data_IF_074683078393
#
_entry.id   IF_074683078393
#
_cell.length_a   1.000
_cell.length_b   1.000
_cell.length_c   1.000
_cell.angle_alpha   90.00
_cell.angle_beta   90.00
_cell.angle_gamma   90.00
#
_symmetry.space_group_name_H-M   'P 1'
#
loop_
_entity.id
_entity.type
_entity.pdbx_description
1 polymer ?
#
# COMPACT_ATOMS: atom_id res chain seq x y z
N UNK A 1 -43.15 78.74 -2.08
CA UNK A 1 -42.95 77.82 -2.94
C UNK A 1 -43.02 76.80 -1.98
N UNK A 2 -43.63 75.89 -1.11
CA UNK A 2 -43.45 74.76 -0.55
C UNK A 2 -44.73 73.58 -0.30
N UNK A 3 -44.46 73.03 -1.58
CA UNK A 3 -45.65 71.61 -1.79
C UNK A 3 -46.07 71.07 -0.23
N UNK A 4 -47.00 70.51 -0.59
CA UNK A 4 -47.33 69.42 0.69
C UNK A 4 -47.42 68.76 -0.23
N UNK A 5 -47.27 67.31 0.69
CA UNK A 5 -46.75 65.74 0.42
C UNK A 5 -48.36 65.23 0.82
N UNK A 6 -48.78 64.74 -0.14
CA UNK A 6 -49.91 63.91 0.22
C UNK A 6 -50.07 62.38 0.89
N UNK A 7 -50.77 62.61 1.51
CA UNK A 7 -50.52 60.97 2.25
C UNK A 7 -50.72 59.96 1.59
N UNK A 8 -49.71 58.97 1.49
CA UNK A 8 -49.62 57.70 0.29
C UNK A 8 -50.93 57.06 0.39
N UNK A 9 -52.40 56.70 -0.39
CA UNK A 9 -52.77 55.81 -0.47
C UNK A 9 -52.55 54.47 0.38
N UNK A 10 -52.70 53.94 1.18
CA UNK A 10 -52.78 52.33 1.53
C UNK A 10 -53.77 51.54 0.88
N UNK A 11 -53.00 50.99 -0.19
CA UNK A 11 -53.55 49.44 -1.03
C UNK A 11 -54.25 48.50 -0.53
N UNK A 12 -55.60 48.74 0.41
CA UNK A 12 -55.89 47.75 1.37
C UNK A 12 -55.74 45.96 -0.03
N UNK A 13 -54.79 45.22 0.20
CA UNK A 13 -54.78 44.02 -0.43
C UNK A 13 -53.18 43.90 -0.74
N UNK A 14 -53.02 44.39 -1.51
CA UNK A 14 -51.50 44.39 -2.38
C UNK A 14 -50.21 44.29 -1.00
N UNK A 15 -49.96 45.47 0.06
CA UNK A 15 -49.33 45.17 1.18
C UNK A 15 -48.62 44.45 1.12
N UNK A 16 -50.37 43.17 2.02
CA UNK A 16 -49.87 42.09 2.85
C UNK A 16 -49.20 40.61 1.86
N UNK A 17 -50.10 41.07 0.52
CA UNK A 17 -49.05 39.99 -0.48
C UNK A 17 -47.66 40.30 -0.63
N UNK A 18 -47.00 41.62 -0.74
CA UNK A 18 -46.10 41.86 -1.38
C UNK A 18 -45.02 41.31 0.04
N UNK A 19 -45.50 42.11 1.42
CA UNK A 19 -44.78 41.35 2.86
C UNK A 19 -44.67 39.82 2.85
N UNK A 20 -45.66 38.97 2.55
CA UNK A 20 -45.57 37.55 2.87
C UNK A 20 -44.91 37.29 1.46
N UNK A 21 -44.46 37.84 0.18
CA UNK A 21 -43.84 37.41 -0.92
C UNK A 21 -42.04 37.87 -0.32
N UNK A 22 -41.87 39.09 0.51
CA UNK A 22 -40.71 39.24 0.78
C UNK A 22 -40.26 38.57 1.78
N UNK A 23 -41.09 38.34 2.91
CA UNK A 23 -40.93 37.09 4.05
C UNK A 23 -40.48 36.10 3.32
N UNK A 24 -41.01 35.34 2.61
CA UNK A 24 -41.23 33.91 2.05
C UNK A 24 -40.13 33.49 1.15
N UNK A 25 -39.50 34.75 0.35
CA UNK A 25 -38.05 35.24 -0.56
C UNK A 25 -36.76 34.81 0.37
N UNK A 26 -36.56 35.93 1.59
CA UNK A 26 -36.07 35.87 2.87
C UNK A 26 -36.02 34.38 3.42
N UNK A 27 -37.16 33.76 3.70
CA UNK A 27 -37.10 32.21 4.11
C UNK A 27 -36.67 31.33 2.87
N UNK A 28 -36.92 31.36 2.08
CA UNK A 28 -36.22 30.67 0.81
C UNK A 28 -34.85 30.63 0.62
N UNK A 29 -34.20 32.23 0.37
CA UNK A 29 -32.91 31.97 0.69
C UNK A 29 -31.91 31.53 1.88
N UNK A 30 -32.57 31.66 2.98
CA UNK A 30 -32.15 31.01 4.45
C UNK A 30 -31.98 29.79 3.91
N UNK A 31 -33.26 28.89 3.67
CA UNK A 31 -32.60 27.42 3.72
C UNK A 31 -31.95 26.76 2.40
N UNK A 32 -32.01 27.57 1.31
CA UNK A 32 -31.15 27.26 0.54
C UNK A 32 -29.37 27.44 1.16
N UNK A 33 -29.18 28.59 1.62
CA UNK A 33 -27.98 29.11 2.45
C UNK A 33 -27.66 27.86 3.38
N UNK A 34 -28.20 27.38 3.72
CA UNK A 34 -28.13 26.60 4.64
C UNK A 34 -28.07 25.13 4.73
N UNK A 35 -28.88 24.60 3.27
CA UNK A 35 -28.35 23.45 2.19
C UNK A 35 -26.78 23.26 1.95
N UNK A 36 -27.18 24.55 1.35
CA UNK A 36 -25.64 24.93 0.73
C UNK A 36 -24.18 24.69 1.50
N UNK A 37 -24.29 25.18 2.93
CA UNK A 37 -23.25 24.88 3.45
C UNK A 37 -22.95 23.80 4.25
N UNK A 38 -24.50 23.08 4.58
CA UNK A 38 -23.80 21.40 5.22
C UNK A 38 -23.32 20.96 4.64
N UNK A 39 -23.22 21.17 2.79
CA UNK A 39 -22.94 20.07 1.97
C UNK A 39 -21.49 20.63 1.61
N UNK A 40 -20.98 22.21 1.42
CA UNK A 40 -19.71 22.08 1.29
C UNK A 40 -19.01 22.15 2.30
N UNK A 41 -20.07 21.89 4.08
CA UNK A 41 -19.30 21.33 5.21
C UNK A 41 -18.39 19.62 5.15
N UNK A 42 -19.33 19.14 4.31
CA UNK A 42 -19.58 17.64 3.79
C UNK A 42 -18.09 17.59 3.26
N UNK A 43 -18.47 17.99 2.34
CA UNK A 43 -16.99 17.84 1.06
C UNK A 43 -15.79 18.33 2.00
N UNK A 44 -15.57 19.32 2.75
CA UNK A 44 -14.05 19.73 2.86
C UNK A 44 -13.64 18.50 3.91
N UNK A 45 -14.74 17.73 5.20
CA UNK A 45 -14.45 16.94 5.51
C UNK A 45 -14.16 16.16 4.72
N UNK A 46 -14.43 15.52 3.63
CA UNK A 46 -14.21 14.44 2.78
C UNK A 46 -12.30 14.80 2.46
N UNK A 47 -12.53 15.87 1.64
CA UNK A 47 -11.64 16.60 1.46
C UNK A 47 -9.99 16.15 2.49
N UNK A 48 -10.27 16.55 3.75
CA UNK A 48 -9.38 16.41 5.00
C UNK A 48 -8.99 14.99 4.90
N UNK A 49 -9.93 14.00 4.95
CA UNK A 49 -10.01 12.95 5.40
C UNK A 49 -9.02 12.15 4.37
N UNK A 50 -9.56 12.23 3.04
CA UNK A 50 -8.52 11.70 1.95
C UNK A 50 -6.97 12.43 1.86
N UNK A 51 -6.98 13.54 2.12
CA UNK A 51 -5.42 14.13 2.16
C UNK A 51 -4.82 13.63 3.22
N UNK A 52 -5.67 13.20 4.36
CA UNK A 52 -4.61 12.48 5.65
C UNK A 52 -4.28 10.95 5.19
N UNK A 53 -4.76 10.32 4.61
CA UNK A 53 -4.62 9.06 4.06
C UNK A 53 -3.68 8.63 2.96
N UNK A 54 -3.45 10.26 2.02
CA UNK A 54 -2.67 10.07 0.52
C UNK A 54 -1.32 10.49 1.59
N UNK A 55 -1.55 11.09 2.53
CA UNK A 55 0.02 11.50 3.06
C UNK A 55 0.22 10.85 4.18
N UNK A 56 -0.68 9.50 4.83
CA UNK A 56 0.06 8.37 5.57
C UNK A 56 0.36 7.34 4.48
N UNK A 57 -0.23 7.25 3.76
CA UNK A 57 0.11 6.05 2.46
C UNK A 57 1.80 7.07 1.65
N UNK A 58 1.55 8.13 1.35
CA UNK A 58 2.66 8.86 0.93
C UNK A 58 4.45 8.34 2.20
N UNK A 59 3.98 8.84 2.98
CA UNK A 59 4.82 8.81 4.14
C UNK A 59 5.66 7.60 4.65
N UNK A 60 4.47 6.06 4.49
CA UNK A 60 4.89 5.00 4.62
C UNK A 60 5.59 4.53 3.00
N UNK A 61 5.23 5.11 2.09
CA UNK A 61 6.06 4.54 0.31
C UNK A 61 7.15 5.65 0.82
N UNK A 62 7.89 6.42 0.89
CA UNK A 62 8.86 6.94 1.56
C UNK A 62 9.85 6.32 2.35
N UNK A 63 9.01 5.72 3.64
CA UNK A 63 9.92 5.07 4.80
C UNK A 63 10.57 4.22 4.02
N UNK A 64 9.22 3.51 3.36
CA UNK A 64 10.04 1.80 2.40
C UNK A 64 11.14 2.27 1.18
N UNK A 65 10.81 3.15 0.55
CA UNK A 65 12.02 3.71 -0.32
C UNK A 65 12.81 4.49 0.10
N UNK A 66 13.34 5.31 1.18
CA UNK A 66 14.24 6.16 1.19
C UNK A 66 14.91 5.71 2.38
N UNK A 67 14.13 4.56 3.84
CA UNK A 67 15.12 3.67 4.85
C UNK A 67 15.68 2.55 4.27
N UNK A 68 15.16 2.24 2.64
CA UNK A 68 15.41 0.64 2.92
C UNK A 68 16.85 0.34 2.81
N UNK A 69 17.58 0.70 3.91
CA UNK A 69 18.91 -0.02 3.58
C UNK A 69 19.08 -1.69 3.69
N UNK A 70 18.67 -2.48 2.19
CA UNK A 70 18.40 -3.74 1.77
C UNK A 70 18.16 -3.43 0.64
N UNK A 71 19.20 -4.64 -0.07
CA UNK A 71 18.75 -4.64 -1.69
C UNK A 71 17.48 -5.44 -1.59
N UNK A 72 16.10 -4.33 -2.67
CA UNK A 72 15.00 -4.45 -3.18
C UNK A 72 15.40 -6.10 -3.80
N UNK A 73 15.82 -7.04 -3.44
CA UNK A 73 16.32 -8.48 -3.76
C UNK A 73 14.93 -8.77 -4.33
N UNK A 74 14.31 -8.92 -5.96
CA UNK A 74 12.94 -9.23 -5.82
C UNK A 74 13.00 -10.83 -5.80
N UNK A 75 13.92 -11.41 -4.73
CA UNK A 75 13.33 -13.04 -4.12
C UNK A 75 12.08 -12.16 -3.41
N UNK A 76 10.56 -12.94 -3.81
CA UNK A 76 9.87 -12.87 -3.13
C UNK A 76 10.27 -13.93 -1.89
N UNK A 77 10.83 -13.53 -0.83
CA UNK A 77 11.00 -13.68 0.18
C UNK A 77 9.83 -14.48 0.81
N UNK A 78 9.49 -15.32 0.78
CA UNK A 78 8.49 -16.83 1.66
C UNK A 78 9.44 -15.88 2.92
N UNK A 79 8.91 -15.43 3.89
CA UNK A 79 9.37 -14.93 5.18
C UNK A 79 9.88 -15.82 5.48
N UNK A 80 11.21 -16.17 6.31
CA UNK A 80 11.92 -16.93 6.08
C UNK A 80 10.64 -17.59 7.58
N UNK A 81 9.94 -18.82 6.85
CA UNK A 81 9.38 -19.76 8.06
C UNK A 81 10.24 -19.75 8.45
N UNK A 82 10.47 -19.71 10.20
CA UNK A 82 11.45 -19.45 10.84
C UNK A 82 11.88 -21.05 11.27
N UNK A 83 12.92 -21.84 10.81
CA UNK A 83 12.82 -22.77 10.14
C UNK A 83 12.32 -23.64 11.66
N UNK A 84 11.71 -24.19 12.00
CA UNK A 84 10.78 -24.56 13.03
C UNK A 84 12.08 -25.79 13.64
N UNK A 85 12.82 -25.18 14.97
CA UNK A 85 13.82 -25.93 15.02
C UNK A 85 13.44 -27.44 15.46
N UNK A 86 13.72 -28.88 14.90
CA UNK A 86 12.76 -30.13 15.00
C UNK A 86 13.63 -30.18 16.05
N UNK A 87 13.13 -30.91 17.45
CA UNK A 87 13.55 -31.05 18.14
C UNK A 87 14.54 -32.13 18.25
N UNK A 88 15.85 -32.45 18.59
CA UNK A 88 16.68 -33.78 18.79
C UNK A 88 15.61 -35.21 19.50
N UNK A 89 15.67 -35.72 18.49
CA UNK A 89 15.00 -37.32 19.18
C UNK A 89 16.31 -38.33 19.98
N UNK A 90 15.86 -38.62 21.29
CA UNK A 90 16.83 -39.14 21.95
C UNK A 90 15.99 -40.98 22.83
N UNK A 91 16.94 -41.71 22.33
CA UNK A 91 16.02 -42.93 22.83
C UNK A 91 15.78 -43.15 24.73
N UNK A 92 15.41 -43.48 25.16
CA UNK A 92 15.63 -44.31 26.46
C UNK A 92 16.82 -44.57 27.50
N UNK A 93 18.00 -44.83 26.30
CA UNK A 93 19.19 -44.78 26.78
C UNK A 93 20.32 -43.37 26.89
N UNK A 94 19.13 -42.70 26.45
CA UNK A 94 19.73 -41.00 25.78
C UNK A 94 20.55 -41.70 24.57
N UNK A 95 20.18 -42.32 23.69
CA UNK A 95 21.03 -42.59 22.49
C UNK A 95 20.55 -41.24 21.38
N UNK A 96 20.91 -40.55 20.42
CA UNK A 96 20.37 -39.94 19.44
C UNK A 96 20.16 -40.89 17.92
N UNK A 97 18.60 -40.56 18.01
CA UNK A 97 18.45 -41.03 16.99
C UNK A 97 18.07 -40.73 15.48
N UNK A 98 17.74 -39.18 15.91
CA UNK A 98 17.32 -38.29 15.07
C UNK A 98 17.77 -36.96 15.22
N UNK A 99 18.39 -36.69 14.36
CA UNK A 99 18.90 -34.93 13.91
C UNK A 99 18.35 -34.40 12.86
N UNK A 100 18.72 -32.64 13.14
CA UNK A 100 18.52 -32.01 12.03
C UNK A 100 20.08 -31.80 11.29
N UNK A 101 20.00 -32.40 10.16
CA UNK A 101 21.69 -31.78 9.69
C UNK A 101 21.12 -30.65 8.47
N UNK A 102 21.63 -29.38 9.08
CA UNK A 102 21.51 -28.24 7.86
C UNK A 102 22.73 -28.81 6.42
N UNK A 103 22.18 -29.23 5.42
CA UNK A 103 22.70 -29.38 4.35
C UNK A 103 22.81 -28.26 3.25
N UNK A 104 24.03 -27.90 2.95
CA UNK A 104 23.89 -27.20 1.59
C UNK A 104 23.69 -27.47 0.38
N UNK A 105 22.96 -27.03 -0.81
CA UNK A 105 22.74 -27.67 -1.73
C UNK A 105 23.42 -26.37 -2.72
N UNK A 106 24.37 -27.04 -3.32
CA UNK A 106 25.15 -26.14 -5.23
C UNK A 106 24.33 -26.74 -6.04
N UNK A 107 23.74 -25.28 -6.54
CA UNK A 107 22.72 -25.63 -7.94
C UNK A 107 23.77 -24.27 -8.98
N UNK A 108 23.36 -25.01 -9.97
CA UNK A 108 24.17 -24.14 -11.45
C UNK A 108 23.22 -23.90 -12.60
N UNK A 109 23.10 -23.02 -13.12
CA UNK A 109 22.22 -22.27 -14.30
C UNK A 109 23.20 -22.33 -15.30
N UNK A 110 22.38 -23.60 -16.16
CA UNK A 110 23.88 -23.76 -17.54
C UNK A 110 23.44 -22.47 -18.46
N UNK A 111 22.28 -21.36 -18.27
CA UNK A 111 22.72 -19.99 -19.12
C UNK A 111 23.41 -19.16 -19.01
N UNK A 112 23.80 -19.22 -17.80
CA UNK A 112 24.47 -18.04 -17.03
C UNK A 112 25.80 -18.46 -17.06
N UNK A 113 25.73 -19.56 -17.55
CA UNK A 113 27.80 -20.22 -17.81
C UNK A 113 28.44 -19.77 -18.82
N UNK A 114 29.46 -18.91 -18.64
CA UNK A 114 30.43 -18.60 -19.93
C UNK A 114 30.91 -20.09 -20.50
N UNK A 115 31.98 -20.47 -19.70
CA UNK A 115 32.59 -21.96 -19.99
C UNK A 115 32.66 -23.28 -19.58
N UNK A 116 31.65 -24.21 -20.10
CA UNK A 116 31.26 -24.90 -19.70
C UNK A 116 32.22 -25.48 -18.55
N UNK A 117 33.24 -26.04 -20.04
CA UNK A 117 34.38 -27.27 -19.57
C UNK A 117 35.16 -26.67 -18.46
N UNK A 118 35.59 -25.48 -18.22
CA UNK A 118 36.59 -24.77 -17.16
C UNK A 118 35.69 -24.47 -15.71
N UNK A 119 34.49 -24.80 -15.84
CA UNK A 119 33.59 -24.30 -14.90
C UNK A 119 33.41 -26.12 -14.08
N UNK A 120 33.68 -26.92 -14.88
CA UNK A 120 33.72 -28.45 -14.12
C UNK A 120 34.67 -28.40 -13.93
N UNK A 121 36.07 -27.99 -14.37
CA UNK A 121 37.36 -28.28 -13.88
C UNK A 121 37.61 -27.97 -12.93
N UNK A 122 37.43 -26.48 -12.38
CA UNK A 122 37.63 -25.57 -11.43
C UNK A 122 36.56 -26.63 -10.10
N UNK A 123 35.14 -27.33 -10.18
CA UNK A 123 34.62 -27.51 -9.26
C UNK A 123 34.76 -28.66 -9.08
N UNK A 124 35.20 -29.65 -10.04
CA UNK A 124 36.08 -30.77 -10.02
C UNK A 124 37.24 -30.93 -8.88
N UNK A 125 38.32 -30.12 -8.68
CA UNK A 125 39.23 -29.68 -8.03
C UNK A 125 38.96 -29.22 -6.28
N UNK A 126 37.61 -28.70 -6.46
CA UNK A 126 37.04 -27.97 -5.13
C UNK A 126 36.35 -29.42 -4.40
N UNK A 127 35.46 -30.22 -5.27
CA UNK A 127 34.85 -31.00 -4.54
C UNK A 127 34.80 -32.48 -4.75
N UNK A 128 35.36 -32.81 -3.51
CA UNK A 128 35.90 -34.27 -3.70
C UNK A 128 34.26 -35.56 -4.11
N UNK A 129 34.71 -36.60 -4.91
CA UNK A 129 34.23 -37.31 -5.61
C UNK A 129 32.86 -37.14 -6.69
N UNK A 130 33.24 -35.68 -7.12
CA UNK A 130 32.44 -35.12 -8.07
C UNK A 130 32.66 -35.82 -9.67
N UNK A 131 31.52 -36.32 -10.20
CA UNK A 131 31.51 -36.89 -11.28
C UNK A 131 31.33 -35.82 -12.57
N UNK A 132 32.19 -35.72 -13.47
CA UNK A 132 32.46 -34.57 -14.15
C UNK A 132 31.76 -34.97 -15.57
N UNK A 133 31.40 -36.43 -15.87
CA UNK A 133 30.85 -36.76 -17.24
C UNK A 133 29.65 -36.72 -16.83
N UNK A 134 28.95 -36.67 -15.79
CA UNK A 134 27.75 -36.24 -15.40
C UNK A 134 27.13 -34.91 -15.41
N UNK A 135 28.37 -34.05 -14.47
CA UNK A 135 27.91 -32.66 -14.93
C UNK A 135 27.93 -32.11 -16.32
N UNK A 136 28.83 -32.34 -17.02
CA UNK A 136 28.82 -32.11 -18.92
C UNK A 136 27.57 -32.36 -19.25
N UNK A 137 26.92 -33.49 -19.38
CA UNK A 137 25.58 -33.69 -19.45
C UNK A 137 24.48 -33.19 -19.47
N UNK A 138 24.74 -32.44 -17.86
CA UNK A 138 23.30 -31.59 -17.12
C UNK A 138 23.74 -29.99 -17.68
N UNK A 139 24.67 -29.40 -17.91
CA UNK A 139 24.94 -28.55 -18.54
C UNK A 139 25.12 -28.17 -19.98
N UNK A 140 25.00 -29.24 -20.91
CA UNK A 140 24.93 -28.98 -22.05
C UNK A 140 23.62 -29.48 -23.00
N UNK A 141 22.91 -29.97 -21.94
CA UNK A 141 21.65 -29.72 -22.19
C UNK A 141 20.23 -28.91 -21.83
#
# INVERSE_FOLDING_TARGET
MRGEVMPSLIRPGGDLVEATNAQLGIRLGDLEGHAVDITRRRIWLAIWVFTLIFILLGARLANLTVGGDGPMSATRSVLPQTAQERPIIVDRNGVLLATQISAYNLGADARKISNVDETIAALAEMLPGFNREKAIRYLNS
#
